data_IF_346692113841
#
_entry.id   IF_346692113841
#
_cell.length_a   1.000
_cell.length_b   1.000
_cell.length_c   1.000
_cell.angle_alpha   90.00
_cell.angle_beta   90.00
_cell.angle_gamma   90.00
#
_symmetry.space_group_name_H-M   'P 1'
#
loop_
_entity.id
_entity.type
_entity.pdbx_description
1 polymer ?
#
# COMPACT_ATOMS: atom_id res chain seq x y z
N UNK A 1 -13.38 0.89 -20.10
CA UNK A 1 -13.46 1.46 -17.98
C UNK A 1 -11.86 0.63 -17.77
N UNK A 2 -10.93 1.33 -16.76
CA UNK A 2 -9.70 0.63 -16.48
C UNK A 2 -10.39 -0.38 -14.83
N UNK A 3 -9.37 -1.29 -15.01
CA UNK A 3 -9.50 -1.94 -13.64
C UNK A 3 -8.12 -1.98 -13.10
N UNK A 4 -8.07 -1.45 -11.54
CA UNK A 4 -7.14 -1.38 -10.95
C UNK A 4 -6.85 -2.64 -10.44
N UNK A 5 -5.56 -2.42 -10.23
CA UNK A 5 -4.74 -3.92 -9.73
C UNK A 5 -3.65 -3.05 -8.20
N UNK A 6 -4.28 -3.01 -7.21
CA UNK A 6 -3.54 -2.30 -5.81
C UNK A 6 -2.20 -3.08 -6.12
N UNK A 7 -1.03 -2.16 -6.04
CA UNK A 7 0.04 -2.08 -6.00
C UNK A 7 0.62 -2.56 -4.44
N UNK A 8 0.65 -3.57 -4.41
CA UNK A 8 0.93 -4.04 -2.86
C UNK A 8 2.28 -3.33 -2.29
N UNK A 9 3.37 -3.41 -2.80
CA UNK A 9 4.81 -2.90 -2.31
C UNK A 9 4.33 -1.42 -1.68
N UNK A 10 3.37 -0.92 -2.02
CA UNK A 10 2.99 0.66 -1.59
C UNK A 10 2.52 0.20 -0.16
N UNK A 11 1.96 -0.06 0.27
CA UNK A 11 1.34 -0.41 1.71
C UNK A 11 1.03 -1.89 1.96
N UNK A 12 1.61 -2.71 2.09
CA UNK A 12 1.19 -4.03 2.89
C UNK A 12 0.68 -4.42 3.59
N UNK A 13 -0.36 -3.18 4.57
CA UNK A 13 -0.87 -3.71 5.57
C UNK A 13 -2.35 -4.57 5.68
N UNK A 14 -2.47 -5.74 6.04
CA UNK A 14 -3.38 -6.84 5.95
C UNK A 14 -5.03 -6.07 5.79
N UNK A 15 -5.55 -5.34 6.63
CA UNK A 15 -6.25 -4.46 6.71
C UNK A 15 -6.78 -3.75 5.77
N UNK A 16 -5.70 -3.46 5.27
CA UNK A 16 -5.81 -2.03 3.68
C UNK A 16 -6.13 -3.23 2.67
N UNK A 17 -5.27 -4.27 2.65
CA UNK A 17 -5.05 -5.35 1.61
C UNK A 17 -7.13 -5.82 1.56
N UNK A 18 -7.07 -6.41 2.93
CA UNK A 18 -8.50 -7.40 2.87
C UNK A 18 -9.19 -6.12 2.99
N UNK A 19 -9.89 -5.28 3.07
CA UNK A 19 -10.62 -3.54 2.46
C UNK A 19 -10.75 -3.59 1.39
N UNK A 20 -9.35 -3.54 0.18
CA UNK A 20 -9.87 -3.11 -0.75
C UNK A 20 -10.28 -4.80 -1.91
N UNK A 21 -9.04 -6.14 -0.97
CA UNK A 21 -10.10 -7.37 -1.54
C UNK A 21 -11.58 -7.79 -1.38
N UNK A 22 -12.39 -7.43 -1.05
CA UNK A 22 -13.41 -7.54 -0.14
C UNK A 22 -14.34 -5.69 -1.23
N UNK A 23 -13.56 -5.00 -1.48
CA UNK A 23 -14.33 -3.81 -2.64
C UNK A 23 -14.00 -4.31 -4.00
N UNK A 24 -13.48 -5.46 -4.16
CA UNK A 24 -12.95 -6.37 -6.07
C UNK A 24 -12.11 -5.42 -6.24
N UNK A 25 -11.13 -4.89 -5.91
CA UNK A 25 -9.81 -4.67 -6.53
C UNK A 25 -8.70 -6.01 -7.00
N UNK A 26 -8.25 -5.69 -8.13
CA UNK A 26 -7.27 -6.73 -8.22
C UNK A 26 -5.78 -5.87 -7.26
N UNK A 27 -4.61 -6.70 -7.70
CA UNK A 27 -3.15 -6.53 -6.83
C UNK A 27 -2.16 -7.27 -8.13
N UNK A 28 -1.20 -5.93 -8.28
CA UNK A 28 -0.07 -6.24 -8.96
C UNK A 28 0.64 -6.52 -7.27
N UNK A 29 1.37 -7.42 -7.99
CA UNK A 29 2.45 -8.04 -6.78
C UNK A 29 4.06 -8.07 -7.10
N UNK A 30 4.83 -7.73 -6.35
CA UNK A 30 6.11 -7.66 -7.12
C UNK A 30 7.07 -8.43 -6.12
N UNK A 31 6.64 -9.80 -5.02
CA UNK A 31 7.57 -10.34 -5.01
C UNK A 31 6.48 -11.39 -4.47
N UNK A 32 7.18 -13.05 -4.04
CA UNK A 32 6.31 -14.52 -3.42
C UNK A 32 5.58 -14.51 -2.17
N UNK A 33 6.13 -13.65 -1.45
CA UNK A 33 5.49 -12.96 0.36
C UNK A 33 4.20 -12.21 -0.28
N UNK A 34 4.10 -11.32 -1.18
CA UNK A 34 3.39 -10.19 -1.55
C UNK A 34 2.06 -11.23 -2.61
N UNK A 35 2.86 -12.31 -3.17
CA UNK A 35 1.63 -13.54 -3.74
C UNK A 35 0.84 -14.43 -2.51
N UNK A 36 1.86 -14.79 -1.99
CA UNK A 36 0.77 -15.10 -0.55
C UNK A 36 0.16 -14.62 0.27
N UNK A 37 0.45 -13.02 0.54
CA UNK A 37 -0.35 -12.58 1.37
C UNK A 37 -1.84 -12.29 0.55
N UNK A 38 -1.69 -11.70 -0.51
CA UNK A 38 -2.81 -11.62 -1.39
C UNK A 38 -4.05 -13.22 -1.39
N UNK A 39 -2.88 -14.16 -1.88
CA UNK A 39 -4.12 -15.36 -1.54
C UNK A 39 -4.24 -15.87 -0.95
N UNK A 40 -3.41 -15.47 0.43
CA UNK A 40 -4.02 -15.69 1.89
C UNK A 40 -5.45 -15.46 2.57
N UNK A 41 -6.03 -14.17 1.86
CA UNK A 41 -6.78 -13.06 2.09
C UNK A 41 -8.19 -13.47 0.80
N UNK A 42 -8.27 -15.18 0.38
CA UNK A 42 -8.91 -15.44 -0.51
C UNK A 42 -9.30 -14.84 -1.39
N UNK A 43 -8.29 -14.03 -2.08
CA UNK A 43 -8.09 -13.13 -3.79
C UNK A 43 -7.95 -14.54 -4.28
N UNK A 44 -8.71 -14.85 -5.68
CA UNK A 44 -8.12 -15.56 -6.78
C UNK A 44 -7.34 -14.94 -7.87
N UNK A 45 -6.51 -16.17 -7.92
CA UNK A 45 -4.79 -15.77 -8.42
C UNK A 45 -5.09 -15.16 -10.05
N UNK A 46 -6.11 -14.86 -10.74
CA UNK A 46 -6.39 -14.31 -11.93
C UNK A 46 -6.87 -12.76 -11.62
N UNK A 47 -6.82 -12.42 -10.47
CA UNK A 47 -7.18 -11.20 -9.88
C UNK A 47 -5.39 -10.33 -9.44
N UNK A 48 -4.56 -11.47 -9.99
CA UNK A 48 -2.91 -10.86 -9.17
C UNK A 48 -2.05 -10.77 -10.92
N UNK A 49 -1.96 -9.80 -10.90
CA UNK A 49 -0.30 -9.56 -12.16
C UNK A 49 1.26 -9.21 -11.28
N UNK A 50 1.93 -10.36 -11.65
CA UNK A 50 3.05 -10.35 -11.17
C UNK A 50 4.18 -9.55 -11.62
N UNK A 51 3.76 -8.27 -11.84
CA UNK A 51 4.38 -7.03 -12.01
C UNK A 51 5.97 -6.81 -12.12
N UNK A 52 6.34 -7.43 -11.47
CA UNK A 52 8.50 -7.61 -11.45
C UNK A 52 8.86 -7.74 -13.24
N UNK A 53 9.82 -6.99 -13.22
CA UNK A 53 10.35 -7.04 -14.57
C UNK A 53 11.56 -8.31 -14.69
N UNK A 54 11.87 -8.20 -13.12
CA UNK A 54 13.51 -9.42 -13.01
C UNK A 54 12.56 -10.07 -11.53
N UNK A 55 12.82 -11.32 -12.33
CA UNK A 55 12.05 -12.31 -10.98
C UNK A 55 12.90 -13.34 -10.74
N UNK A 56 13.36 -13.75 -9.86
CA UNK A 56 14.04 -14.74 -9.20
C UNK A 56 13.43 -16.32 -10.20
N UNK A 57 14.14 -17.49 -10.69
CA UNK A 57 13.45 -18.48 -11.32
C UNK A 57 12.69 -19.57 -10.18
N UNK A 58 12.57 -19.34 -8.78
CA UNK A 58 12.04 -19.95 -7.44
C UNK A 58 10.56 -18.87 -7.25
N UNK A 59 10.19 -17.89 -7.38
CA UNK A 59 9.56 -16.89 -7.71
C UNK A 59 8.32 -17.54 -8.71
N UNK A 60 9.23 -17.30 -9.95
CA UNK A 60 8.38 -17.76 -11.10
C UNK A 60 7.78 -19.31 -11.07
N UNK A 61 8.34 -20.12 -10.76
CA UNK A 61 7.83 -21.37 -10.36
C UNK A 61 6.88 -21.31 -9.05
N UNK A 62 7.31 -20.81 -8.16
CA UNK A 62 5.93 -20.86 -7.43
C UNK A 62 4.24 -19.96 -7.58
N UNK A 63 4.77 -18.91 -8.51
CA UNK A 63 3.44 -18.03 -9.31
C UNK A 63 2.85 -19.21 -10.47
N UNK A 64 3.74 -20.02 -11.29
CA UNK A 64 2.71 -21.71 -11.57
C UNK A 64 2.23 -22.03 -11.12
N UNK A 65 3.04 -22.79 -9.87
CA UNK A 65 2.26 -23.19 -9.00
C UNK A 65 1.07 -22.78 -8.25
N UNK A 66 0.71 -21.51 -8.30
CA UNK A 66 -0.38 -21.58 -7.78
C UNK A 66 -1.28 -20.71 -7.96
N UNK A 67 -0.60 -20.90 -9.94
CA UNK A 67 -2.14 -20.61 -10.56
C UNK A 67 -1.71 -18.64 -11.20
N UNK A 68 -0.73 -17.80 -10.60
CA UNK A 68 -0.86 -16.62 -11.17
C UNK A 68 -0.02 -16.63 -12.54
N UNK A 69 -0.93 -16.22 -13.42
CA UNK A 69 -0.89 -16.84 -14.73
C UNK A 69 -0.44 -15.44 -15.84
N UNK A 70 -0.19 -14.10 -14.75
CA UNK A 70 0.00 -12.92 -15.93
C UNK A 70 1.56 -12.34 -15.02
N UNK A 71 2.52 -12.21 -16.33
CA UNK A 71 3.62 -11.39 -15.42
C UNK A 71 4.01 -10.53 -16.64
N UNK A 72 5.01 -9.84 -16.33
CA UNK A 72 6.14 -8.49 -16.98
C UNK A 72 7.11 -9.20 -17.49
N UNK A 73 7.88 -8.65 -18.49
CA UNK A 73 9.28 -9.15 -18.79
C UNK A 73 9.44 -7.34 -19.49
N UNK A 74 10.62 -7.39 -19.65
CA UNK A 74 11.45 -5.98 -20.43
C UNK A 74 13.03 -6.40 -20.86
N UNK A 75 13.73 -8.12 -21.37
CA UNK A 75 14.87 -8.24 -21.06
C UNK A 75 14.34 -9.91 -21.57
N UNK A 76 15.75 -10.13 -22.26
CA UNK A 76 16.01 -11.15 -23.13
C UNK A 76 15.98 -12.72 -22.01
N UNK A 77 17.21 -12.36 -21.15
CA UNK A 77 17.35 -13.30 -20.02
C UNK A 77 16.28 -13.83 -18.77
N UNK A 78 15.24 -12.25 -18.76
CA UNK A 78 13.53 -12.92 -18.39
C UNK A 78 12.81 -13.85 -19.02
N UNK A 79 12.93 -13.65 -20.45
CA UNK A 79 12.30 -14.67 -21.45
C UNK A 79 12.53 -15.92 -21.21
N UNK A 80 13.89 -16.24 -21.32
CA UNK A 80 14.65 -17.28 -21.18
C UNK A 80 14.23 -18.16 -19.50
N UNK A 81 13.83 -17.27 -18.60
CA UNK A 81 13.51 -17.80 -17.22
C UNK A 81 12.33 -18.00 -17.00
N UNK A 82 11.55 -17.57 -17.64
CA UNK A 82 10.14 -17.87 -17.72
C UNK A 82 9.48 -18.91 -18.63
N UNK A 83 10.40 -19.08 -19.84
CA UNK A 83 10.43 -20.39 -21.07
C UNK A 83 10.71 -21.32 -20.42
N UNK A 84 11.73 -21.73 -19.10
CA UNK A 84 11.97 -22.89 -18.16
C UNK A 84 11.40 -22.95 -17.13
N UNK A 85 10.79 -21.76 -16.70
CA UNK A 85 9.92 -21.71 -14.83
C UNK A 85 9.00 -21.76 -15.12
N UNK A 86 7.90 -21.40 -16.14
CA UNK A 86 6.15 -20.27 -16.14
C UNK A 86 6.12 -20.64 -17.51
N UNK A 87 6.12 -21.63 -18.87
CA UNK A 87 5.77 -21.55 -19.91
C UNK A 87 4.41 -21.38 -20.45
N UNK A 88 3.67 -21.45 -19.66
CA UNK A 88 2.09 -20.88 -20.37
C UNK A 88 1.35 -19.65 -19.87
N UNK A 89 2.61 -18.89 -18.59
CA UNK A 89 2.49 -17.60 -18.61
C UNK A 89 1.85 -16.89 -19.54
N UNK A 90 1.12 -16.03 -19.05
CA UNK A 90 0.30 -14.47 -20.35
C UNK A 90 1.63 -13.48 -19.67
N UNK A 91 1.99 -12.62 -21.03
CA UNK A 91 3.20 -11.86 -21.37
C UNK A 91 2.98 -10.71 -21.21
N UNK A 92 3.43 -9.23 -20.27
CA UNK A 92 3.46 -8.25 -20.95
C UNK A 92 4.71 -7.41 -21.43
N UNK A 93 4.67 -6.95 -22.47
CA UNK A 93 6.22 -6.57 -22.35
C UNK A 93 5.86 -5.26 -21.86
N UNK A 94 6.97 -4.55 -20.89
CA UNK A 94 7.33 -3.33 -20.14
C UNK A 94 8.19 -2.23 -21.19
N UNK A 95 7.71 -1.97 -22.03
CA UNK A 95 8.09 -0.69 -22.43
C UNK A 95 8.34 0.66 -21.49
N UNK A 96 9.66 1.36 -21.73
CA UNK A 96 10.35 2.74 -20.95
C UNK A 96 9.06 3.60 -21.84
N UNK A 97 8.68 4.22 -20.92
CA UNK A 97 7.89 5.64 -20.73
C UNK A 97 9.16 6.88 -21.48
N UNK A 98 8.18 7.62 -22.59
CA UNK A 98 9.37 8.31 -23.26
C UNK A 98 9.97 9.48 -22.32
N UNK A 99 8.99 10.18 -21.11
CA UNK A 99 8.82 11.21 -20.22
C UNK A 99 8.56 10.43 -18.43
N UNK A 100 9.13 10.62 -18.09
CA UNK A 100 8.87 9.95 -16.73
C UNK A 100 7.85 11.57 -15.56
N UNK A 101 7.39 12.25 -16.83
CA UNK A 101 6.20 13.29 -15.53
C UNK A 101 7.01 13.86 -15.07
N UNK A 102 8.49 14.32 -14.61
CA UNK A 102 8.66 14.64 -13.75
C UNK A 102 8.34 14.24 -12.03
N UNK A 103 8.44 12.60 -12.16
CA UNK A 103 7.86 11.36 -10.90
C UNK A 103 9.52 11.87 -10.20
N UNK A 104 8.76 11.88 -8.65
CA UNK A 104 9.30 11.84 -7.62
C UNK A 104 10.54 10.47 -7.69
N UNK A 105 10.34 9.64 -8.14
CA UNK A 105 11.14 8.75 -8.15
C UNK A 105 10.37 7.82 -9.72
N UNK A 106 11.70 7.73 -10.72
CA UNK A 106 11.53 7.77 -11.94
C UNK A 106 12.26 6.22 -11.79
N UNK A 107 11.37 5.52 -12.82
CA UNK A 107 11.67 3.97 -13.48
C UNK A 107 12.03 3.72 -14.40
N UNK A 108 12.01 4.55 -15.12
CA UNK A 108 12.56 4.13 -16.57
C UNK A 108 13.99 4.54 -16.47
N UNK A 109 15.02 4.43 -15.53
CA UNK A 109 16.56 4.18 -15.67
C UNK A 109 16.73 2.58 -15.35
N UNK A 110 15.47 2.46 -14.52
CA UNK A 110 16.02 0.77 -14.24
C UNK A 110 14.77 -0.16 -14.48
N UNK A 111 13.85 0.04 -15.34
CA UNK A 111 13.09 -0.75 -16.15
C UNK A 111 12.49 -0.37 -17.38
N UNK A 112 11.67 -1.23 -17.86
CA UNK A 112 11.24 -1.22 -19.31
C UNK A 112 12.66 -0.71 -20.70
N UNK A 113 11.99 -1.79 -21.80
CA UNK A 113 12.62 -1.88 -22.82
C UNK A 113 12.30 -0.77 -23.81
N UNK A 114 13.55 -0.03 -23.96
CA UNK A 114 14.02 1.09 -24.98
C UNK A 114 12.99 0.68 -26.55
N UNK A 115 13.11 1.63 -26.97
CA UNK A 115 12.24 1.07 -28.62
C UNK A 115 12.83 0.37 -29.26
N UNK A 116 13.98 0.84 -29.67
CA UNK A 116 15.22 -0.14 -30.63
C UNK A 116 14.77 -1.85 -29.66
N UNK A 117 14.92 -2.02 -28.65
CA UNK A 117 14.70 -3.59 -27.77
C UNK A 117 13.40 -4.07 -27.87
N UNK A 118 12.20 -3.79 -28.28
CA UNK A 118 11.01 -3.53 -28.64
C UNK A 118 10.59 -4.71 -29.31
N UNK A 119 11.20 -4.52 -30.55
CA UNK A 119 11.26 -5.60 -31.54
C UNK A 119 11.60 -7.03 -31.68
N UNK A 120 13.62 -6.83 -31.18
CA UNK A 120 13.78 -7.98 -30.83
C UNK A 120 13.57 -8.76 -29.88
N UNK A 121 13.05 -8.21 -28.95
CA UNK A 121 12.39 -8.99 -27.43
C UNK A 121 10.72 -10.03 -27.98
N UNK A 122 9.65 -8.95 -28.63
CA UNK A 122 9.00 -9.72 -29.38
C UNK A 122 9.39 -11.15 -30.64
N UNK A 123 10.30 -10.83 -31.06
CA UNK A 123 10.73 -12.10 -31.49
C UNK A 123 11.26 -13.01 -30.73
N UNK A 124 12.26 -12.45 -29.92
CA UNK A 124 12.86 -13.71 -28.90
C UNK A 124 11.56 -14.36 -28.64
N UNK A 125 10.33 -13.54 -27.85
CA UNK A 125 9.46 -14.23 -27.34
C UNK A 125 8.57 -15.11 -28.31
N UNK A 126 8.36 -14.73 -29.32
CA UNK A 126 7.56 -15.65 -30.96
C UNK A 126 8.66 -17.01 -31.08
N UNK A 127 9.91 -16.74 -30.65
CA UNK A 127 10.78 -17.83 -30.93
C UNK A 127 10.72 -18.86 -30.15
N UNK A 128 10.33 -18.50 -28.79
CA UNK A 128 10.55 -18.98 -27.31
C UNK A 128 8.80 -19.60 -27.67
N UNK A 129 7.91 -19.45 -28.35
CA UNK A 129 6.34 -19.62 -28.43
C UNK A 129 5.92 -19.18 -27.08
N UNK A 130 6.16 -18.08 -26.33
CA UNK A 130 5.49 -17.75 -25.60
C UNK A 130 4.59 -16.86 -25.52
N UNK A 131 3.57 -16.87 -24.53
CA UNK A 131 2.72 -16.28 -25.41
C UNK A 131 2.32 -14.21 -24.96
N UNK A 132 2.75 -13.83 -25.50
CA UNK A 132 2.58 -12.12 -25.43
C UNK A 132 1.25 -11.81 -25.28
N UNK A 133 0.62 -10.99 -24.82
CA UNK A 133 -1.00 -11.05 -24.54
C UNK A 133 -1.01 -9.69 -24.60
N UNK A 134 0.40 -8.57 -24.43
CA UNK A 134 0.46 -7.50 -24.10
C UNK A 134 1.02 -6.19 -24.10
N UNK A 135 0.93 -5.17 -23.41
CA UNK A 135 2.27 -3.98 -23.18
C UNK A 135 1.62 -3.51 -21.77
N UNK A 136 2.57 -3.05 -21.13
CA UNK A 136 2.53 -2.29 -19.71
C UNK A 136 3.39 -1.41 -20.12
N UNK A 137 3.27 -0.05 -19.32
CA UNK A 137 3.96 0.78 -18.75
C UNK A 137 4.35 1.63 -17.32
N UNK A 138 5.36 2.28 -16.93
CA UNK A 138 5.15 2.94 -15.61
C UNK A 138 5.93 4.25 -15.63
N UNK A 139 5.35 5.63 -15.96
CA UNK A 139 5.64 6.90 -15.81
C UNK A 139 6.33 7.17 -14.23
N UNK A 140 6.41 6.76 -13.42
CA UNK A 140 7.04 6.60 -11.87
C UNK A 140 6.48 7.34 -11.07
N UNK A 141 6.74 7.32 -9.41
CA UNK A 141 5.76 7.48 -8.43
C UNK A 141 5.62 9.06 -8.53
N UNK A 142 4.14 9.42 -8.10
CA UNK A 142 3.89 11.19 -8.05
C UNK A 142 4.02 11.61 -8.85
N UNK A 143 3.97 11.65 -10.59
CA UNK A 143 4.44 12.02 -11.76
C UNK A 143 3.48 13.44 -11.96
N UNK A 144 4.02 14.66 -11.98
CA UNK A 144 2.70 15.45 -12.14
C UNK A 144 2.38 16.21 -13.63
N UNK A 145 2.81 15.72 -14.18
CA UNK A 145 2.96 15.84 -15.80
C UNK A 145 1.85 14.61 -16.46
N UNK A 146 0.57 15.34 -16.99
CA UNK A 146 0.00 14.21 -17.19
C UNK A 146 0.16 14.16 -18.73
N UNK A 147 0.87 14.98 -19.77
CA UNK A 147 1.48 14.37 -21.02
C UNK A 147 2.49 13.29 -20.80
N UNK A 148 3.09 13.09 -20.12
CA UNK A 148 3.53 12.00 -20.21
C UNK A 148 3.28 10.22 -20.33
N UNK A 149 2.04 10.21 -20.00
CA UNK A 149 0.63 9.33 -20.23
C UNK A 149 0.05 9.03 -21.06
N UNK A 150 0.58 10.46 -22.29
CA UNK A 150 0.00 10.19 -23.67
C UNK A 150 1.01 9.80 -24.17
N UNK A 151 2.29 9.92 -24.06
CA UNK A 151 4.02 9.46 -24.52
C UNK A 151 3.75 8.42 -24.43
N UNK A 152 3.83 7.39 -23.37
CA UNK A 152 3.91 6.00 -23.00
C UNK A 152 2.86 5.33 -23.63
N UNK A 153 1.25 5.88 -23.54
CA UNK A 153 0.40 4.95 -24.75
C UNK A 153 0.63 5.29 -25.80
N UNK A 154 1.37 6.29 -26.51
CA UNK A 154 1.55 6.22 -27.96
C UNK A 154 2.88 5.03 -27.80
N UNK A 155 3.81 4.85 -27.14
CA UNK A 155 4.87 3.83 -27.10
C UNK A 155 4.54 2.49 -27.07
N UNK A 156 3.26 2.79 -26.36
CA UNK A 156 2.64 1.20 -25.90
C UNK A 156 1.63 0.46 -27.39
N UNK A 157 1.06 1.97 -28.27
CA UNK A 157 0.44 1.36 -29.16
C UNK A 157 1.87 0.66 -30.24
N UNK A 158 2.67 1.42 -30.27
CA UNK A 158 3.52 1.38 -31.43
C UNK A 158 4.37 -0.25 -31.24
N UNK A 159 4.46 -0.63 -30.06
CA UNK A 159 4.85 -2.23 -29.52
C UNK A 159 3.57 -3.40 -29.95
N UNK A 160 2.33 -2.83 -29.99
CA UNK A 160 1.22 -3.74 -30.30
C UNK A 160 1.14 -3.48 -32.08
N UNK A 161 1.55 -2.32 -32.36
CA UNK A 161 2.01 -2.49 -34.11
C UNK A 161 2.99 -3.01 -34.43
N UNK A 162 4.23 -3.20 -33.62
CA UNK A 162 5.34 -4.16 -33.87
C UNK A 162 4.87 -5.67 -33.69
N UNK A 163 4.42 -6.05 -32.40
CA UNK A 163 3.97 -7.60 -32.52
C UNK A 163 2.55 -8.01 -33.51
N UNK A 164 1.98 -7.14 -34.23
CA UNK A 164 0.90 -7.21 -35.27
C UNK A 164 2.15 -7.78 -36.58
N UNK A 165 2.90 -6.68 -37.12
CA UNK A 165 3.86 -6.97 -37.78
C UNK A 165 4.73 -8.14 -38.39
N UNK A 166 4.99 -8.45 -37.01
CA UNK A 166 5.71 -9.96 -35.92
C UNK A 166 4.63 -11.35 -36.80
N UNK A 167 3.62 -10.79 -36.88
CA UNK A 167 2.22 -12.24 -37.06
C UNK A 167 1.81 -13.11 -35.58
N UNK A 168 2.32 -11.90 -34.82
CA UNK A 168 1.76 -12.39 -33.62
C UNK A 168 0.62 -12.65 -33.24
N UNK A 169 0.09 -13.49 -32.55
CA UNK A 169 -1.67 -13.23 -31.74
C UNK A 169 -1.63 -12.19 -31.39
N UNK A 170 -3.06 -11.64 -31.50
CA UNK A 170 -3.61 -9.96 -31.39
C UNK A 170 -3.60 -10.18 -29.39
N UNK A 171 -2.49 -9.32 -29.47
CA UNK A 171 -2.64 -8.32 -27.84
C UNK A 171 -3.53 -7.81 -27.60
N UNK A 172 -4.41 -7.95 -26.27
CA UNK A 172 -5.53 -7.67 -26.07
C UNK A 172 -5.27 -6.89 -24.17
N UNK A 173 -4.48 -6.31 -23.79
CA UNK A 173 -4.30 -6.56 -22.64
C UNK A 173 -2.93 -4.98 -22.74
N UNK A 174 -3.81 -3.60 -21.92
CA UNK A 174 -2.89 -2.53 -22.15
C UNK A 174 -2.70 -2.57 -20.52
N UNK A 175 -1.98 -2.47 -19.87
CA UNK A 175 -1.58 -1.80 -18.47
C UNK A 175 -0.61 -0.42 -18.35
N UNK A 176 -1.39 0.45 -17.92
CA UNK A 176 -0.60 1.59 -17.75
C UNK A 176 0.18 2.01 -16.71
N UNK A 177 0.10 1.37 -16.04
CA UNK A 177 1.17 1.56 -14.78
C UNK A 177 0.47 1.84 -13.10
N UNK A 178 1.21 2.79 -12.28
CA UNK A 178 0.74 3.38 -11.48
C UNK A 178 1.41 4.82 -11.88
N UNK A 179 1.76 5.52 -10.53
CA UNK A 179 2.27 6.79 -10.72
C UNK A 179 0.83 7.83 -10.11
N UNK A 180 -0.16 7.42 -9.93
CA UNK A 180 -1.14 8.60 -9.56
C UNK A 180 -1.08 9.20 -7.84
N UNK A 181 -1.48 10.34 -8.11
CA UNK A 181 -1.54 11.06 -6.74
C UNK A 181 -2.88 11.29 -6.28
N UNK A 182 -3.52 11.40 -5.18
CA UNK A 182 -5.38 11.28 -4.93
C UNK A 182 -5.16 13.12 -5.09
N UNK A 183 -6.78 13.41 -5.31
CA UNK A 183 -7.10 14.79 -5.47
C UNK A 183 -6.84 15.29 -6.86
N UNK A 184 -6.93 16.87 -7.36
CA UNK A 184 -6.96 17.07 -8.74
C UNK A 184 -5.93 16.85 -9.71
N UNK A 185 -4.72 16.31 -8.88
CA UNK A 185 -3.81 15.42 -10.23
C UNK A 185 -4.35 14.57 -10.58
N UNK A 186 -5.00 13.72 -10.38
CA UNK A 186 -5.64 12.01 -10.37
C UNK A 186 -6.53 12.55 -11.94
N UNK A 187 -7.75 13.46 -11.53
CA UNK A 187 -8.28 14.35 -12.04
C UNK A 187 -7.69 14.61 -13.62
N UNK A 188 -6.75 15.27 -14.08
CA UNK A 188 -6.06 15.96 -15.00
C UNK A 188 -5.61 14.67 -15.52
N UNK A 189 -4.89 13.90 -14.90
CA UNK A 189 -3.55 12.50 -15.30
C UNK A 189 -5.07 11.42 -15.82
N UNK A 190 -6.38 11.26 -15.60
CA UNK A 190 -7.08 10.27 -15.77
C UNK A 190 -7.77 11.14 -17.31
N UNK A 191 -7.92 12.26 -17.10
CA UNK A 191 -8.44 13.06 -18.75
C UNK A 191 -7.88 12.82 -19.87
N UNK A 192 -6.39 13.08 -19.45
CA UNK A 192 -5.22 12.91 -20.20
C UNK A 192 -5.36 11.65 -20.55
N UNK A 193 -5.30 10.37 -20.24
CA UNK A 193 -5.37 9.10 -20.47
C UNK A 193 -6.33 8.62 -20.85
N UNK A 194 -7.46 9.09 -20.73
CA UNK A 194 -8.60 8.75 -21.16
C UNK A 194 -8.77 9.75 -23.18
N UNK A 195 -8.57 10.47 -23.52
CA UNK A 195 -7.67 11.43 -24.62
C UNK A 195 -7.05 10.76 -25.30
N UNK A 196 -6.29 10.08 -24.66
CA UNK A 196 -5.02 9.16 -25.13
C UNK A 196 -5.30 7.82 -25.60
N UNK A 197 -6.31 7.39 -25.03
CA UNK A 197 -6.91 6.13 -25.00
C UNK A 197 -8.05 5.96 -26.35
N UNK A 198 -8.59 7.09 -26.70
CA UNK A 198 -9.21 7.77 -27.82
C UNK A 198 -8.95 8.08 -29.36
N UNK A 199 -7.14 8.05 -28.68
CA UNK A 199 -6.49 8.83 -29.79
C UNK A 199 -5.88 7.56 -30.41
N UNK A 200 -5.31 7.22 -29.44
CA UNK A 200 -4.54 5.33 -30.30
C UNK A 200 -4.98 4.30 -30.08
N UNK A 201 -5.80 4.05 -28.92
CA UNK A 201 -6.73 2.73 -29.11
C UNK A 201 -8.44 2.86 -29.08
N UNK A 202 -8.28 3.65 -30.61
CA UNK A 202 -9.89 3.83 -30.93
C UNK A 202 -10.38 2.39 -31.21
N UNK A 203 -11.96 1.73 -30.88
CA UNK A 203 -12.51 1.36 -30.50
C UNK A 203 -11.56 -0.05 -30.91
N UNK A 204 -10.52 -0.46 -30.19
CA UNK A 204 -10.20 -1.87 -29.87
C UNK A 204 -11.03 -3.12 -29.39
N UNK A 205 -11.36 -3.55 -30.17
CA UNK A 205 -12.61 -4.65 -29.61
C UNK A 205 -12.33 -6.05 -28.95
N UNK A 206 -12.10 -5.75 -27.39
CA UNK A 206 -11.66 -6.83 -26.54
C UNK A 206 -10.21 -5.91 -26.11
N UNK A 207 -10.03 -4.55 -26.33
CA UNK A 207 -8.67 -4.46 -25.05
C UNK A 207 -9.20 -4.24 -23.70
N UNK A 208 -8.65 -5.04 -23.31
CA UNK A 208 -8.46 -4.77 -21.23
C UNK A 208 -7.44 -3.97 -21.22
N UNK A 209 -8.00 -3.10 -19.98
CA UNK A 209 -6.98 -1.89 -19.77
C UNK A 209 -7.07 -1.85 -18.56
N UNK A 210 -6.10 -2.36 -18.16
CA UNK A 210 -5.42 -2.01 -16.08
C UNK A 210 -4.29 -1.48 -15.80
N UNK A 211 -4.75 -0.89 -14.85
CA UNK A 211 -3.65 0.14 -13.91
C UNK A 211 -3.41 -0.40 -12.56
N UNK A 212 -2.14 -0.30 -12.25
CA UNK A 212 -1.57 -0.79 -10.81
C UNK A 212 -1.15 0.37 -10.20
N UNK A 213 -2.10 1.33 -9.48
CA UNK A 213 -2.23 2.63 -8.54
C UNK A 213 -1.84 1.90 -7.22
N UNK A 214 -0.57 2.08 -6.99
CA UNK A 214 -0.18 2.01 -5.07
C UNK A 214 -0.28 3.50 -4.71
N UNK A 215 -0.19 4.49 -4.58
CA UNK A 215 -0.13 5.67 -3.57
C UNK A 215 -1.62 6.01 -3.69
N UNK A 216 -2.34 6.19 -5.05
CA UNK A 216 -3.18 6.93 -4.93
C UNK A 216 -4.31 6.32 -3.96
N UNK A 217 -4.11 5.04 -3.15
CA UNK A 217 -5.11 4.55 -2.55
C UNK A 217 -4.61 4.16 -1.08
N UNK A 218 -3.39 4.27 -0.57
CA UNK A 218 -2.45 4.12 0.67
C UNK A 218 -2.36 5.49 1.27
N UNK A 219 -2.43 6.88 0.45
CA UNK A 219 -1.85 7.81 0.65
C UNK A 219 -2.62 8.75 2.15
N UNK A 220 -4.34 9.01 1.69
CA UNK A 220 -4.34 9.37 2.81
C UNK A 220 -5.43 8.38 3.40
N UNK A 221 -5.04 7.30 3.13
CA UNK A 221 -5.84 5.97 4.15
C UNK A 221 -5.34 6.42 5.95
N UNK A 222 -3.64 6.91 6.03
CA UNK A 222 -3.38 6.61 7.10
C UNK A 222 -2.85 7.81 7.64
N UNK A 223 -2.96 8.27 9.23
CA UNK A 223 -2.83 9.21 9.45
C UNK A 223 -1.15 9.14 10.88
N UNK A 224 -0.37 9.52 10.73
CA UNK A 224 0.54 9.35 11.94
C UNK A 224 0.62 10.41 12.90
N UNK A 225 0.45 9.78 13.84
CA UNK A 225 0.68 10.40 15.54
C UNK A 225 1.68 9.89 16.27
N UNK A 226 2.82 11.28 16.18
CA UNK A 226 3.87 10.74 17.21
C UNK A 226 4.25 11.17 18.30
N UNK A 227 4.78 10.82 19.35
CA UNK A 227 4.70 11.70 20.68
C UNK A 227 6.19 12.41 20.79
N UNK A 228 5.84 13.69 20.87
CA UNK A 228 7.37 14.45 21.17
C UNK A 228 8.31 13.83 22.93
N UNK A 229 9.23 13.48 22.78
CA UNK A 229 10.23 12.60 23.85
C UNK A 229 10.93 13.81 23.86
N UNK A 230 11.54 14.59 23.59
CA UNK A 230 12.51 15.71 23.64
C UNK A 230 12.48 16.67 23.39
N UNK A 231 13.52 17.64 23.71
CA UNK A 231 13.13 19.24 23.64
C UNK A 231 14.32 19.83 23.91
N UNK A 232 14.80 21.06 22.73
CA UNK A 232 15.96 21.48 23.05
C UNK A 232 15.97 22.93 22.64
N UNK A 233 16.62 23.57 23.36
CA UNK A 233 16.64 24.93 22.56
C UNK A 233 17.81 25.48 22.99
N UNK A 234 18.42 26.41 21.76
CA UNK A 234 19.53 26.72 21.28
C UNK A 234 19.57 28.36 20.57
N UNK A 235 19.40 29.20 21.43
CA UNK A 235 19.01 30.49 21.63
C UNK A 235 17.62 30.92 20.40
N UNK A 236 17.42 31.40 19.42
CA UNK A 236 15.82 31.26 19.05
C UNK A 236 15.72 29.70 18.50
N UNK A 237 16.16 28.98 18.69
CA UNK A 237 15.74 27.40 18.19
C UNK A 237 15.27 26.68 18.69
N UNK A 238 13.99 25.95 18.60
CA UNK A 238 13.44 24.85 19.43
C UNK A 238 13.99 23.75 18.64
N UNK A 239 14.24 22.69 18.93
CA UNK A 239 14.36 21.10 18.49
C UNK A 239 13.32 20.24 19.36
N UNK A 240 12.61 19.43 18.74
CA UNK A 240 11.88 18.60 18.86
C UNK A 240 12.39 17.21 18.50
N UNK A 241 11.92 16.14 19.41
CA UNK A 241 13.04 14.64 19.04
C UNK A 241 11.19 14.04 19.55
N UNK A 242 10.96 13.19 18.32
CA UNK A 242 9.80 12.19 18.01
C UNK A 242 9.91 10.72 18.43
N UNK A 243 9.12 10.10 18.85
CA UNK A 243 9.61 8.64 19.04
C UNK A 243 9.25 8.04 17.70
N UNK A 244 9.20 8.23 16.56
CA UNK A 244 9.68 7.29 15.68
C UNK A 244 10.41 8.32 14.21
N UNK A 245 10.85 7.05 13.76
CA UNK A 245 12.38 7.30 12.88
C UNK A 245 12.20 7.39 11.57
N UNK A 246 12.49 8.72 10.28
CA UNK A 246 12.32 8.55 9.76
C UNK A 246 13.20 7.69 8.56
N UNK A 247 13.42 6.38 8.71
CA UNK A 247 14.20 5.84 7.88
C UNK A 247 15.17 5.96 6.61
N UNK A 248 14.45 7.05 5.73
CA UNK A 248 14.45 8.02 4.31
C UNK A 248 15.66 8.63 4.58
N UNK A 249 16.71 9.27 5.82
CA UNK A 249 17.39 10.17 5.70
C UNK A 249 18.74 9.80 5.14
N UNK A 250 19.08 8.59 4.81
CA UNK A 250 20.68 8.45 4.22
C UNK A 250 20.64 9.30 2.83
N UNK A 251 19.48 9.64 2.45
CA UNK A 251 20.23 10.46 1.17
C UNK A 251 19.45 11.74 0.62
N UNK A 252 18.61 12.20 1.61
CA UNK A 252 17.82 13.65 1.69
C UNK A 252 18.63 14.94 1.70
N UNK A 253 20.31 15.12 1.38
CA UNK A 253 20.37 16.57 0.81
C UNK A 253 20.47 16.14 -0.28
N UNK A 254 19.87 17.61 -0.43
CA UNK A 254 19.89 17.99 -1.97
C UNK A 254 18.64 17.49 -3.03
N UNK A 255 17.60 17.75 -3.20
CA UNK A 255 16.89 18.72 -3.99
C UNK A 255 15.30 18.91 -3.60
N UNK A 256 14.88 20.41 -3.87
CA UNK A 256 13.20 21.05 -3.73
C UNK A 256 12.22 20.35 -3.44
N UNK A 257 11.54 21.62 -2.13
CA UNK A 257 10.18 21.50 -2.09
C UNK A 257 8.79 20.27 -2.77
N UNK A 258 8.65 19.49 -2.19
CA UNK A 258 7.15 18.83 -2.37
C UNK A 258 6.52 18.25 -1.65
N UNK A 259 7.31 17.13 -0.39
CA UNK A 259 7.03 16.37 0.98
C UNK A 259 7.35 16.50 2.27
N UNK A 260 6.91 18.12 2.27
CA UNK A 260 7.33 18.39 3.88
C UNK A 260 6.55 17.43 4.30
N UNK A 261 6.93 17.19 5.73
CA UNK A 261 6.20 16.56 7.13
C UNK A 261 5.63 17.35 7.22
N UNK A 262 4.47 17.84 7.23
CA UNK A 262 3.63 19.18 7.48
C UNK A 262 3.58 18.90 8.99
N UNK A 263 3.89 19.22 9.86
CA UNK A 263 3.11 18.76 11.44
C UNK A 263 2.02 19.82 11.60
N UNK A 264 0.49 19.06 11.47
CA UNK A 264 -0.22 19.45 11.88
C UNK A 264 -0.49 19.85 13.22
N UNK A 265 0.28 21.08 13.19
CA UNK A 265 -0.04 22.43 14.44
C UNK A 265 -1.40 22.27 14.21
N UNK A 266 -2.47 21.66 14.23
CA UNK A 266 -4.16 22.04 14.71
C UNK A 266 -4.67 21.57 16.14
N UNK A 267 -4.32 23.42 16.19
CA UNK A 267 -4.91 23.72 17.66
C UNK A 267 -6.80 24.00 17.42
N UNK A 268 -7.34 23.47 16.97
CA UNK A 268 -8.41 23.09 17.41
C UNK A 268 -8.83 21.70 17.64
N UNK A 269 -9.07 21.79 18.92
CA UNK A 269 -10.02 20.57 19.55
C UNK A 269 -11.15 20.17 18.75
N UNK A 270 -10.76 18.90 18.18
CA UNK A 270 -11.87 17.99 17.37
C UNK A 270 -12.47 17.43 18.67
N UNK A 271 -14.13 17.52 18.56
CA UNK A 271 -14.93 17.53 19.40
C UNK A 271 -15.08 16.17 19.51
N UNK A 272 -15.45 15.41 20.75
CA UNK A 272 -15.20 14.04 21.21
C UNK A 272 -16.06 13.28 19.59
N UNK A 273 -16.92 14.16 19.76
CA UNK A 273 -18.40 13.70 18.75
C UNK A 273 -17.41 13.56 16.86
N UNK A 274 -16.82 14.60 16.79
CA UNK A 274 -16.08 14.70 15.91
C UNK A 274 -15.09 13.42 15.32
N UNK A 275 -14.09 13.48 15.89
CA UNK A 275 -13.36 12.56 16.28
C UNK A 275 -13.94 10.89 16.25
N UNK A 276 -14.98 10.39 17.12
CA UNK A 276 -15.89 9.72 16.68
C UNK A 276 -16.92 9.34 15.33
N UNK A 277 -16.85 10.44 15.05
CA UNK A 277 -17.62 10.47 13.78
C UNK A 277 -16.78 10.00 12.88
N UNK A 278 -15.67 10.48 12.74
CA UNK A 278 -14.32 9.95 11.44
C UNK A 278 -14.02 8.09 12.24
N UNK A 279 -14.29 8.10 13.21
CA UNK A 279 -13.81 6.50 13.40
C UNK A 279 -15.14 6.08 13.20
N UNK A 280 -16.16 6.33 13.28
CA UNK A 280 -17.69 5.45 12.91
C UNK A 280 -17.68 5.18 11.26
N UNK A 281 -17.70 6.23 10.40
CA UNK A 281 -17.55 6.19 9.58
C UNK A 281 -16.77 5.41 8.41
N UNK A 282 -15.33 5.09 9.43
CA UNK A 282 -14.76 4.23 8.82
C UNK A 282 -14.99 2.83 9.54
N UNK A 283 -16.18 2.89 10.41
CA UNK A 283 -16.14 0.94 10.78
C UNK A 283 -17.92 0.66 10.41
N UNK A 284 -17.99 1.43 9.54
CA UNK A 284 -19.21 1.16 8.92
C UNK A 284 -19.80 -0.34 7.90
N UNK A 285 -18.76 -1.19 8.54
CA UNK A 285 -19.17 -2.67 7.41
C UNK A 285 -19.88 -3.51 8.66
N UNK A 286 -20.94 -3.71 8.94
CA UNK A 286 -21.89 -4.61 9.64
C UNK A 286 -20.60 -6.21 10.01
N UNK A 287 -20.80 -6.86 11.39
CA UNK A 287 -20.73 -7.76 11.69
C UNK A 287 -19.40 -8.59 11.83
N UNK A 288 -19.09 -7.79 13.23
CA UNK A 288 -17.65 -8.59 14.28
C UNK A 288 -18.21 -9.64 14.62
N UNK A 289 -17.60 -10.97 14.25
CA UNK A 289 -17.23 -12.30 14.91
C UNK A 289 -15.81 -12.11 15.48
N UNK A 290 -15.90 -12.35 16.96
CA UNK A 290 -14.25 -13.25 17.15
C UNK A 290 -14.12 -14.55 17.46
N UNK A 291 -13.13 -14.94 16.96
CA UNK A 291 -12.63 -16.34 16.80
C UNK A 291 -12.69 -17.18 18.16
N UNK A 292 -14.00 -16.74 19.13
CA UNK A 292 -14.18 -17.52 20.08
C UNK A 292 -16.13 -18.13 20.26
N UNK A 293 -16.70 -17.36 19.19
CA UNK A 293 -17.98 -18.25 18.88
C UNK A 293 -19.31 -17.76 20.02
N UNK A 294 -18.89 -16.40 20.42
CA UNK A 294 -19.92 -15.98 21.18
C UNK A 294 -20.80 -14.59 20.18
N UNK A 295 -22.00 -14.65 20.81
CA UNK A 295 -22.75 -13.81 20.05
C UNK A 295 -23.17 -13.35 21.06
N UNK A 296 -23.82 -11.76 21.13
CA UNK A 296 -24.06 -10.78 22.04
C UNK A 296 -25.38 -9.95 21.82
N UNK A 297 -26.21 -9.74 22.59
CA UNK A 297 -27.61 -9.27 22.34
C UNK A 297 -27.19 -7.60 21.50
N UNK A 298 -28.96 -7.24 21.50
CA UNK A 298 -28.79 -6.20 20.42
C UNK A 298 -29.58 -4.88 21.81
N UNK A 299 -29.28 -3.94 21.68
CA UNK A 299 -29.83 -3.12 22.08
C UNK A 299 -28.78 -2.21 24.22
N UNK A 300 -28.84 -1.08 24.45
CA UNK A 300 -28.48 -0.75 25.85
C UNK A 300 -29.54 -0.71 26.39
N UNK A 301 -28.73 -0.94 27.62
CA UNK A 301 -29.72 -0.08 28.72
C UNK A 301 -28.71 1.14 29.61
N UNK A 302 -29.81 2.24 30.43
CA UNK A 302 -29.49 3.24 30.63
C UNK A 302 -28.23 3.13 32.09
N UNK A 303 -27.89 4.58 32.31
CA UNK A 303 -26.85 5.22 33.04
C UNK A 303 -27.60 5.00 34.80
N UNK A 304 -26.78 4.76 35.65
CA UNK A 304 -26.83 5.57 36.85
C UNK A 304 -25.66 5.88 37.71
N UNK A 305 -26.05 6.37 38.51
CA UNK A 305 -24.49 7.08 39.26
C UNK A 305 -24.28 6.62 40.74
N UNK A 306 -22.84 6.90 41.41
CA UNK A 306 -22.68 7.17 42.28
C UNK A 306 -20.70 7.23 42.97
N UNK A 307 -20.89 8.15 43.88
CA UNK A 307 -19.61 8.22 44.16
C UNK A 307 -19.07 7.26 45.57
N UNK A 308 -17.67 7.53 45.73
CA UNK A 308 -16.97 7.51 46.86
C UNK A 308 -15.44 7.19 46.98
N UNK A 309 -14.73 7.93 47.99
CA UNK A 309 -13.28 7.97 48.02
C UNK A 309 -13.05 7.28 49.03
N UNK A 310 -12.25 6.30 49.31
CA UNK A 310 -11.44 5.89 50.85
C UNK A 310 -9.95 5.67 50.58
N UNK A 311 -8.91 5.47 51.52
CA UNK A 311 -7.26 6.07 51.94
C UNK A 311 -6.85 4.60 51.92
N UNK A 312 -5.19 4.68 52.38
CA UNK A 312 -3.97 4.16 52.47
C UNK A 312 -4.28 2.60 53.17
N UNK A 313 -3.31 1.76 52.60
CA UNK A 313 -2.47 1.28 53.60
C UNK A 313 -1.14 0.21 52.95
N UNK A 314 -0.20 1.14 53.27
CA UNK A 314 1.34 0.28 53.56
C UNK A 314 1.49 -0.32 54.01
N UNK A 315 2.06 -1.96 54.27
CA UNK A 315 3.18 -2.86 55.35
C UNK A 315 3.43 -3.73 54.70
N UNK A 316 4.41 -4.46 55.28
CA UNK A 316 5.73 -4.98 54.66
C UNK A 316 6.16 -6.59 54.35
N UNK A 317 7.15 -6.67 53.42
CA UNK A 317 8.40 -8.26 53.53
C UNK A 317 7.77 -9.53 52.91
N UNK A 318 8.56 -9.90 51.89
CA UNK A 318 9.52 -10.59 52.08
C UNK A 318 8.97 -11.84 51.13
N UNK A 319 10.22 -12.93 50.99
CA UNK A 319 10.68 -13.71 50.36
C UNK A 319 10.22 -14.74 48.48
N UNK A 320 10.49 -14.58 47.50
CA UNK A 320 11.31 -15.44 46.55
C UNK A 320 9.66 -16.52 45.67
N UNK A 321 9.37 -16.32 45.00
CA UNK A 321 9.23 -17.85 44.03
C UNK A 321 8.62 -17.25 42.29
N UNK A 322 9.05 -17.77 41.53
CA UNK A 322 9.40 -17.17 39.88
C UNK A 322 8.30 -17.04 39.58
N UNK A 323 7.78 -15.95 38.63
CA UNK A 323 7.44 -15.34 37.82
C UNK A 323 7.38 -13.96 37.36
N UNK A 324 7.31 -13.23 36.69
CA UNK A 324 7.33 -11.38 36.56
C UNK A 324 5.76 -10.91 36.50
N UNK A 325 4.76 -11.51 37.76
CA UNK A 325 3.75 -11.13 37.29
C UNK A 325 3.42 -10.08 38.46
N UNK A 326 2.98 -8.80 37.57
CA UNK A 326 2.13 -7.80 37.77
C UNK A 326 1.98 -7.34 39.26
N UNK A 327 2.94 -6.67 39.19
CA UNK A 327 2.95 -6.59 41.04
C UNK A 327 3.09 -5.28 41.61
N UNK A 328 3.45 -3.85 40.61
CA UNK A 328 3.06 -2.84 40.64
C UNK A 328 1.71 -2.09 40.37
N UNK A 329 0.59 -1.84 41.31
CA UNK A 329 -0.10 -1.02 40.87
C UNK A 329 -0.19 0.41 40.75
N UNK A 330 -0.56 0.93 39.49
CA UNK A 330 0.01 2.08 39.48
C UNK A 330 -1.77 2.90 38.75
N UNK A 331 -1.85 4.26 39.59
CA UNK A 331 -2.61 4.99 39.50
C UNK A 331 -3.14 5.92 38.28
N UNK A 332 -3.88 6.14 37.28
CA UNK A 332 -3.66 6.60 36.20
C UNK A 332 -5.08 7.64 36.44
N UNK A 333 -4.85 8.69 36.58
CA UNK A 333 -5.66 9.88 36.35
C UNK A 333 -6.25 10.22 34.98
N UNK A 334 -7.22 10.22 34.62
CA UNK A 334 -7.72 11.03 33.06
C UNK A 334 -7.21 12.18 33.25
N UNK A 335 -6.52 12.92 32.68
CA UNK A 335 -6.67 14.33 32.25
C UNK A 335 -7.20 15.22 31.91
N UNK A 336 -8.65 14.43 31.49
CA UNK A 336 -9.61 14.81 30.74
C UNK A 336 -10.94 14.67 31.41
N UNK A 337 -11.08 14.00 32.31
CA UNK A 337 -12.44 13.79 33.46
C UNK A 337 -11.95 13.24 34.77
N UNK A 338 -10.74 13.79 35.21
CA UNK A 338 -10.30 13.67 36.20
C UNK A 338 -10.53 11.87 37.05
N UNK A 339 -11.35 10.87 36.40
CA UNK A 339 -11.08 10.19 37.16
C UNK A 339 -10.31 9.24 37.37
N UNK A 340 -9.64 8.55 38.46
CA UNK A 340 -8.40 7.92 38.77
C UNK A 340 -8.79 6.66 38.72
N UNK A 341 -8.08 5.77 37.82
CA UNK A 341 -8.00 4.05 38.01
C UNK A 341 -6.85 3.85 38.25
N UNK A 342 -6.74 2.80 38.68
CA UNK A 342 -5.73 1.19 39.68
C UNK A 342 -5.48 0.37 38.87
N UNK A 343 -4.43 0.21 38.42
CA UNK A 343 -4.18 -0.94 37.34
C UNK A 343 -3.03 -1.75 37.73
N UNK A 344 -2.60 -3.35 38.22
CA UNK A 344 -1.51 -3.57 38.34
C UNK A 344 -1.06 -4.25 36.66
N UNK A 345 0.53 -3.44 36.84
CA UNK A 345 1.85 -3.57 35.75
C UNK A 345 2.63 -4.26 35.84
N UNK A 346 3.13 -4.74 34.76
CA UNK A 346 4.74 -5.27 34.91
C UNK A 346 6.01 -4.23 35.14
N UNK A 347 6.77 -3.55 36.10
CA UNK A 347 7.54 -2.78 36.59
C UNK A 347 8.34 -2.66 35.24
N UNK A 348 9.06 -3.71 34.69
CA UNK A 348 9.72 -3.50 33.45
C UNK A 348 9.71 -3.27 31.99
N UNK A 349 8.24 -3.53 32.28
CA UNK A 349 7.51 -2.30 30.94
C UNK A 349 6.90 -0.88 31.29
N UNK A 350 7.01 -0.76 32.49
CA UNK A 350 6.75 1.02 32.57
C UNK A 350 7.95 1.58 32.86
N UNK A 351 9.28 0.98 33.64
CA UNK A 351 10.25 1.98 33.26
C UNK A 351 10.94 2.38 32.04
N UNK A 352 10.22 1.27 31.13
CA UNK A 352 10.68 0.96 29.86
C UNK A 352 9.99 1.85 29.06
N UNK A 353 8.58 2.31 29.20
CA UNK A 353 7.63 3.43 28.49
C UNK A 353 6.56 2.87 27.69
N UNK A 354 6.26 1.59 27.77
CA UNK A 354 5.60 0.73 26.98
C UNK A 354 4.78 0.04 27.95
N UNK A 355 3.79 0.79 28.12
CA UNK A 355 2.35 0.83 29.06
C UNK A 355 1.23 1.32 28.10
N UNK A 356 0.56 0.27 27.70
CA UNK A 356 -1.14 0.41 27.01
C UNK A 356 -2.08 0.22 27.72
N UNK A 357 -2.83 1.23 28.34
CA UNK A 357 -4.04 1.19 28.61
C UNK A 357 -5.07 0.89 28.02
N UNK A 358 -6.11 -0.09 28.26
CA UNK A 358 -7.27 -0.31 27.32
C UNK A 358 -8.42 0.54 28.29
N UNK A 359 -8.98 1.60 27.28
CA UNK A 359 -9.85 2.67 28.36
C UNK A 359 -11.28 1.51 27.72
N UNK A 360 -12.15 1.38 28.72
CA UNK A 360 -13.10 0.45 28.75
C UNK A 360 -14.28 1.93 28.65
N UNK A 361 -14.83 2.63 27.40
CA UNK A 361 -15.90 3.35 27.49
C UNK A 361 -17.10 2.48 27.60
N UNK A 362 -17.61 2.57 29.19
CA UNK A 362 -19.14 1.96 29.21
C UNK A 362 -20.21 3.38 28.66
N UNK A 363 -21.75 2.91 27.95
CA UNK A 363 -21.82 3.64 27.23
C UNK A 363 -22.41 5.22 27.38
#
# INVERSE_FOLDING_TARGET
MVRPFYAVKCNPDRALLGTLAALGCNFDCASRVEIECILSLGVAPERIVYANPCKAESHLKYAASVGVNLTTFDSKEELEKIRKCHPQCALLIRVKAPDDGGARCPLGPKYGALPEEVTPLLQAAKVGRLKVVGVSFHIGSGATHCRAYRGAIAAARTAFEAAARLGMPRMNVLNIGGGFTAGSQFDEAATAIKSALQAYFPNEQGLTIISEPGRFFAESAFTLATNIIGKRVRGEQREYWINDENENDFDRRSESNDSSIVPFFNNPTLSKDAAMGLVLSAASVRGWTTGSGMEGPPVPAGADEGSDTEKDSTLPWSFFTKSPRRRMRVAFTCNVCGQRTTRAINPHAYSDGTVFVPVILSP
#
